data_IF_579993198025
#
_entry.id   IF_579993198025
#
_cell.length_a   1.000
_cell.length_b   1.000
_cell.length_c   1.000
_cell.angle_alpha   90.00
_cell.angle_beta   90.00
_cell.angle_gamma   90.00
#
_symmetry.space_group_name_H-M   'P 1'
#
loop_
_entity.id
_entity.type
_entity.pdbx_description
1 polymer ?
#
# COMPACT_ATOMS: atom_id res chain seq x y z
N UNK A 1 27.73 -41.30 25.10
CA UNK A 1 27.57 -41.24 23.08
C UNK A 1 26.57 -41.55 22.97
N UNK A 2 25.17 -40.80 23.58
CA UNK A 2 23.57 -41.14 23.27
C UNK A 2 23.13 -39.86 23.31
N UNK A 3 22.96 -38.97 23.33
CA UNK A 3 22.99 -37.32 23.30
C UNK A 3 22.35 -36.82 22.33
N UNK A 4 23.55 -37.04 21.49
CA UNK A 4 23.66 -35.68 20.16
C UNK A 4 22.78 -36.06 19.36
N UNK A 5 22.21 -37.59 19.07
CA UNK A 5 21.42 -37.86 17.98
C UNK A 5 19.67 -37.01 18.19
N UNK A 6 19.48 -36.11 18.82
CA UNK A 6 18.19 -35.59 19.37
C UNK A 6 18.26 -33.97 19.42
N UNK A 7 19.63 -33.31 19.92
CA UNK A 7 19.75 -31.79 19.16
C UNK A 7 19.75 -31.66 17.75
N UNK A 8 20.55 -32.21 16.94
CA UNK A 8 19.65 -32.25 15.24
C UNK A 8 18.32 -32.07 15.22
N UNK A 9 17.47 -32.69 15.30
CA UNK A 9 16.23 -32.50 14.64
C UNK A 9 15.56 -31.53 15.40
N UNK A 10 15.86 -31.05 16.80
CA UNK A 10 14.88 -29.90 17.43
C UNK A 10 15.82 -28.24 17.04
N UNK A 11 16.74 -28.18 16.41
CA UNK A 11 17.23 -27.23 15.93
C UNK A 11 17.07 -26.90 14.64
N UNK A 12 16.48 -27.88 14.04
CA UNK A 12 15.87 -27.60 12.27
C UNK A 12 14.32 -27.60 12.67
N UNK A 13 13.74 -27.82 13.46
CA UNK A 13 12.59 -27.39 13.85
C UNK A 13 12.18 -26.10 14.48
N UNK A 14 13.19 -24.94 14.30
CA UNK A 14 13.42 -24.10 15.61
C UNK A 14 13.53 -22.97 14.50
N UNK A 15 14.10 -23.54 13.02
CA UNK A 15 14.41 -23.03 11.94
C UNK A 15 13.75 -22.20 10.89
N UNK A 16 12.02 -23.16 10.90
CA UNK A 16 11.01 -23.25 10.12
C UNK A 16 10.06 -22.38 10.87
N UNK A 17 10.14 -21.92 12.39
CA UNK A 17 9.00 -20.75 13.05
C UNK A 17 9.72 -19.05 12.58
N UNK A 18 10.80 -19.13 12.29
CA UNK A 18 11.11 -17.61 11.68
C UNK A 18 11.13 -17.65 10.33
N UNK A 19 9.94 -17.88 9.40
CA UNK A 19 9.73 -17.20 8.29
C UNK A 19 9.24 -15.90 8.43
N UNK A 20 10.04 -15.11 8.57
CA UNK A 20 9.65 -13.52 8.73
C UNK A 20 8.65 -13.05 8.03
N UNK A 21 7.31 -12.80 8.64
CA UNK A 21 6.38 -12.09 7.71
C UNK A 21 7.16 -10.76 6.74
N UNK A 22 7.54 -11.11 5.50
CA UNK A 22 8.14 -9.58 4.75
C UNK A 22 6.79 -8.25 4.79
N UNK A 23 5.64 -8.74 4.98
CA UNK A 23 4.60 -8.00 4.64
C UNK A 23 4.14 -7.15 5.83
N UNK A 24 3.80 -5.77 6.11
CA UNK A 24 3.03 -5.04 6.79
C UNK A 24 1.73 -5.51 6.85
N UNK A 25 1.05 -5.57 8.06
CA UNK A 25 -0.28 -5.48 8.01
C UNK A 25 -1.36 -4.55 6.81
N UNK A 26 -2.12 -5.15 6.42
CA UNK A 26 -2.93 -4.40 5.14
C UNK A 26 -3.25 -3.34 5.89
N UNK A 27 -4.10 -3.22 7.34
CA UNK A 27 -4.36 -1.75 7.98
C UNK A 27 -2.66 -0.65 8.32
N UNK A 28 -2.02 -0.98 7.82
CA UNK A 28 -0.60 -0.63 7.65
C UNK A 28 -0.17 -0.10 6.32
N UNK A 29 -0.12 -0.85 5.48
CA UNK A 29 0.40 -0.19 4.01
C UNK A 29 -1.03 0.52 3.44
N UNK A 30 -2.48 0.19 3.75
CA UNK A 30 -3.63 1.37 3.14
C UNK A 30 -3.79 1.83 3.99
N UNK A 31 -4.45 3.11 3.92
CA UNK A 31 -5.06 3.87 4.80
C UNK A 31 -6.12 4.77 3.74
N UNK A 32 -7.38 4.74 4.54
CA UNK A 32 -8.59 5.39 3.74
C UNK A 32 -9.07 4.33 2.84
N UNK A 33 -9.67 3.08 3.13
CA UNK A 33 -10.26 2.60 2.15
C UNK A 33 -11.30 3.08 1.86
N UNK A 34 -12.14 4.22 2.72
CA UNK A 34 -13.46 4.69 2.29
C UNK A 34 -13.29 5.60 1.10
N UNK A 35 -12.35 6.26 1.22
CA UNK A 35 -11.91 7.12 0.71
C UNK A 35 -11.49 6.73 -1.02
N UNK A 36 -10.77 5.57 -1.04
CA UNK A 36 -10.79 5.00 -2.41
C UNK A 36 -11.61 4.36 -2.72
N UNK A 37 -13.27 3.42 -1.72
CA UNK A 37 -14.08 3.62 -2.41
C UNK A 37 -15.01 4.44 -2.89
N UNK A 38 -15.18 5.48 -2.13
CA UNK A 38 -15.54 6.47 -3.09
C UNK A 38 -15.32 7.22 -4.14
N UNK A 39 -13.58 6.95 -4.47
CA UNK A 39 -13.17 7.33 -5.85
C UNK A 39 -13.66 6.38 -6.65
N UNK A 40 -13.32 5.33 -6.19
CA UNK A 40 -13.73 4.08 -7.74
C UNK A 40 -15.07 4.27 -7.69
N UNK A 41 -16.14 4.58 -6.76
CA UNK A 41 -17.69 4.96 -7.71
C UNK A 41 -17.20 6.26 -8.18
N UNK A 42 -17.36 7.42 -7.67
CA UNK A 42 -17.35 8.64 -8.77
C UNK A 42 -16.52 7.91 -10.54
N UNK A 43 -15.48 6.83 -10.27
CA UNK A 43 -14.96 7.01 -11.21
C UNK A 43 -15.74 6.22 -12.52
N UNK A 44 -15.89 5.02 -12.11
CA UNK A 44 -17.58 4.73 -11.94
C UNK A 44 -18.40 5.05 -12.99
N UNK A 45 -18.90 6.36 -11.85
CA UNK A 45 -20.18 7.04 -12.59
C UNK A 45 -20.14 7.73 -13.69
N UNK A 46 -18.38 8.40 -13.52
CA UNK A 46 -18.60 9.27 -14.92
C UNK A 46 -17.40 8.51 -16.06
N UNK A 47 -17.70 7.33 -15.71
CA UNK A 47 -16.79 6.53 -17.17
C UNK A 47 -15.20 6.75 -17.46
N UNK A 48 -14.25 7.67 -16.62
CA UNK A 48 -13.29 7.65 -16.26
C UNK A 48 -12.28 6.67 -17.53
N UNK A 49 -12.88 5.22 -17.37
CA UNK A 49 -12.34 4.75 -18.15
C UNK A 49 -12.31 5.02 -19.60
N UNK A 50 -12.74 5.58 -20.32
CA UNK A 50 -12.88 6.11 -21.85
C UNK A 50 -12.09 7.23 -21.73
N UNK A 51 -11.52 8.15 -20.50
CA UNK A 51 -10.84 9.14 -21.22
C UNK A 51 -9.31 8.78 -20.91
N UNK A 52 -8.29 9.73 -21.77
CA UNK A 52 -6.70 9.27 -22.03
C UNK A 52 -6.44 9.51 -20.96
N UNK A 53 -5.53 8.45 -20.69
CA UNK A 53 -4.44 8.63 -19.62
C UNK A 53 -4.08 9.91 -18.72
N UNK A 54 -3.81 10.80 -19.76
CA UNK A 54 -3.22 12.04 -18.82
C UNK A 54 -4.75 12.90 -18.34
N UNK A 55 -6.03 12.72 -18.78
CA UNK A 55 -7.27 13.58 -18.46
C UNK A 55 -7.87 12.59 -17.47
N UNK A 56 -7.58 11.49 -17.33
CA UNK A 56 -7.99 10.59 -16.42
C UNK A 56 -7.30 10.75 -15.36
N UNK A 57 -5.80 11.00 -15.26
CA UNK A 57 -4.95 11.34 -14.37
C UNK A 57 -5.30 12.83 -13.55
N UNK A 58 -5.80 13.80 -14.10
CA UNK A 58 -6.22 14.80 -13.79
C UNK A 58 -7.45 14.76 -13.23
N UNK A 59 -8.59 14.07 -14.10
CA UNK A 59 -9.87 13.59 -13.29
C UNK A 59 -9.70 13.43 -11.49
N UNK A 60 -8.42 11.98 -11.65
CA UNK A 60 -8.44 11.52 -10.03
C UNK A 60 -7.40 12.43 -9.31
N UNK A 61 -6.92 13.18 -10.03
CA UNK A 61 -6.20 14.18 -8.90
C UNK A 61 -6.58 15.13 -8.78
N UNK A 62 -7.86 15.41 -9.43
CA UNK A 62 -9.00 16.31 -9.01
C UNK A 62 -9.95 16.29 -7.93
N UNK A 63 -10.06 15.20 -7.94
CA UNK A 63 -11.04 14.19 -6.82
C UNK A 63 -10.51 14.25 -5.65
N UNK A 64 -9.06 14.31 -5.46
CA UNK A 64 -8.28 14.22 -4.30
C UNK A 64 -8.24 15.56 -3.90
N UNK A 65 -8.21 16.36 -4.57
CA UNK A 65 -8.24 17.65 -4.03
C UNK A 65 -8.93 17.85 -2.76
N UNK A 66 -8.46 18.67 -1.77
CA UNK A 66 -9.08 18.34 -0.19
C UNK A 66 -8.36 18.04 1.06
N UNK A 67 -7.79 16.56 0.25
CA UNK A 67 -6.93 15.91 1.10
C UNK A 67 -5.78 16.58 1.58
N UNK A 68 -5.54 16.29 3.02
CA UNK A 68 -4.61 16.83 3.43
C UNK A 68 -3.30 16.55 3.47
N UNK A 69 -2.67 17.91 2.99
CA UNK A 69 -0.87 17.70 2.73
C UNK A 69 0.30 16.60 4.09
N UNK A 70 0.88 15.97 3.68
CA UNK A 70 1.36 15.54 4.97
C UNK A 70 2.75 14.48 3.88
N UNK A 71 3.84 15.22 5.17
CA UNK A 71 5.31 14.62 4.62
C UNK A 71 5.53 13.03 5.62
N UNK A 72 5.84 12.18 5.11
CA UNK A 72 6.53 11.10 5.45
C UNK A 72 5.40 9.93 5.22
N UNK A 73 4.50 9.84 4.26
CA UNK A 73 3.49 9.11 4.41
C UNK A 73 4.00 7.90 3.72
N UNK A 74 5.16 7.27 3.71
CA UNK A 74 5.89 6.28 3.03
C UNK A 74 6.66 5.51 3.94
N UNK A 75 7.24 6.80 5.42
CA UNK A 75 7.45 5.85 6.43
C UNK A 75 6.58 5.24 7.68
N UNK A 76 6.32 4.04 7.06
CA UNK A 76 5.68 3.46 7.86
C UNK A 76 6.06 2.19 8.93
N UNK A 77 7.42 1.93 8.51
CA UNK A 77 8.26 0.88 9.38
C UNK A 77 9.46 0.84 8.94
N UNK A 78 10.21 0.60 10.16
CA UNK A 78 11.76 1.17 10.44
C UNK A 78 12.76 0.12 9.73
N UNK A 79 12.30 -1.06 9.06
CA UNK A 79 12.94 -2.59 9.00
C UNK A 79 12.50 -3.39 7.70
N UNK A 80 10.45 -2.96 7.11
CA UNK A 80 10.28 -3.23 6.18
C UNK A 80 9.70 -2.55 5.66
N UNK A 81 10.24 -2.52 4.03
CA UNK A 81 10.08 -1.73 2.74
C UNK A 81 8.75 -2.46 2.53
N UNK A 82 7.28 -1.89 2.38
CA UNK A 82 6.38 -2.05 2.07
C UNK A 82 5.67 -1.00 0.76
N UNK A 83 5.11 -1.80 -0.37
CA UNK A 83 4.54 -0.48 -1.22
C UNK A 83 3.27 -0.19 -0.35
N UNK A 84 2.78 0.71 -0.22
CA UNK A 84 1.37 1.94 0.43
C UNK A 84 0.74 2.72 0.00
N UNK A 85 -0.22 3.12 0.58
CA UNK A 85 -0.83 4.23 0.00
C UNK A 85 -1.81 4.66 1.20
N UNK A 86 -1.76 6.12 1.15
CA UNK A 86 -2.48 6.81 2.12
C UNK A 86 -3.57 8.11 1.58
N UNK A 87 -5.04 7.32 1.18
CA UNK A 87 -6.12 8.69 1.12
C UNK A 87 -6.21 9.69 1.88
N UNK A 88 -5.86 9.47 3.34
CA UNK A 88 -5.88 10.52 4.85
C UNK A 88 -4.90 11.59 4.21
N UNK A 89 -3.94 10.94 3.75
CA UNK A 89 -2.68 12.50 3.55
C UNK A 89 -1.66 12.17 2.90
N UNK A 90 -1.16 12.91 2.12
CA UNK A 90 -0.37 13.27 0.82
C UNK A 90 0.63 14.25 0.83
N UNK A 91 1.87 14.21 0.15
CA UNK A 91 2.63 14.82 -0.22
C UNK A 91 2.49 15.22 -1.52
N UNK A 92 3.30 15.76 -2.40
CA UNK A 92 3.40 16.21 -4.03
C UNK A 92 3.82 15.03 -4.78
N UNK A 93 4.53 13.79 -4.27
CA UNK A 93 4.96 12.72 -4.78
C UNK A 93 4.19 11.49 -4.70
N UNK A 94 3.73 11.48 -3.69
CA UNK A 94 2.28 10.39 -3.27
C UNK A 94 0.87 10.89 -3.73
N UNK A 95 0.75 12.17 -4.03
CA UNK A 95 0.05 13.00 -4.82
C UNK A 95 -0.20 12.02 -6.36
N UNK A 96 0.89 12.86 -6.95
CA UNK A 96 0.83 12.38 -8.20
C UNK A 96 0.83 10.48 -8.61
N UNK A 97 1.78 10.05 -7.82
CA UNK A 97 1.59 8.79 -7.49
C UNK A 97 0.24 7.67 -7.75
N UNK A 98 -0.45 8.49 -6.59
CA UNK A 98 -1.65 7.54 -6.59
C UNK A 98 -2.38 7.71 -7.72
N UNK A 99 -2.86 9.56 -8.04
CA UNK A 99 -3.08 10.14 -9.41
C UNK A 99 -2.82 8.83 -10.15
N UNK A 100 -1.56 8.96 -10.78
CA UNK A 100 -1.55 8.05 -11.76
C UNK A 100 -2.01 7.02 -12.18
N UNK A 101 -1.56 6.03 -10.65
CA UNK A 101 -1.58 4.31 -10.41
C UNK A 101 -3.51 4.44 -10.32
N UNK A 102 -3.86 5.02 -10.15
CA UNK A 102 -5.52 4.87 -9.68
C UNK A 102 -5.65 4.96 -11.51
N UNK A 103 -5.25 5.83 -11.72
CA UNK A 103 -5.97 6.19 -13.56
C UNK A 103 -5.78 4.76 -14.56
N UNK A 104 -5.00 4.04 -13.54
CA UNK A 104 -4.16 2.83 -14.80
C UNK A 104 -5.25 1.84 -14.44
N UNK A 105 -5.80 1.31 -13.07
CA UNK A 105 -7.16 1.06 -12.79
C UNK A 105 -8.03 0.78 -14.33
#
# INVERSE_FOLDING_TARGET
MRSWKFLIPVFLICSGAFAVESRLPFSTVFKGQDQFNRLVAKAKSENWQALPIGERTAAVGLALVGTRYKHFTLEIDNRIESPSVNFQGMDCWTFFEIALSFARM
#
